data_IF_934795439301
#
_entry.id   IF_934795439301
#
_cell.length_a   1.000
_cell.length_b   1.000
_cell.length_c   1.000
_cell.angle_alpha   90.00
_cell.angle_beta   90.00
_cell.angle_gamma   90.00
#
_symmetry.space_group_name_H-M   'P 1'
#
loop_
_entity.id
_entity.type
_entity.pdbx_description
1 polymer ?
#
# COMPACT_ATOMS: atom_id res chain seq x y z
N UNK A 1 8.46 19.80 -1.91
CA UNK A 1 7.75 18.72 -2.38
C UNK A 1 6.48 18.28 -3.15
N UNK A 2 6.58 17.62 -4.25
CA UNK A 2 5.11 17.81 -4.57
C UNK A 2 4.67 16.01 -4.49
N UNK A 3 3.31 15.39 -3.85
CA UNK A 3 3.45 14.27 -3.89
C UNK A 3 3.52 13.55 -5.26
N UNK A 4 4.39 12.34 -5.53
CA UNK A 4 4.42 11.56 -6.83
C UNK A 4 3.12 10.56 -6.82
N UNK A 5 2.54 10.75 -7.84
CA UNK A 5 1.46 10.09 -8.82
C UNK A 5 1.73 8.74 -9.03
N UNK A 6 1.47 7.59 -7.89
CA UNK A 6 1.94 6.53 -7.72
C UNK A 6 0.91 5.35 -8.68
N UNK A 7 -0.03 5.89 -9.38
CA UNK A 7 -1.09 5.49 -10.32
C UNK A 7 -0.69 5.51 -11.90
N UNK A 8 0.56 6.50 -12.15
CA UNK A 8 1.60 6.48 -13.22
C UNK A 8 2.60 5.64 -13.36
N UNK A 9 2.62 5.07 -12.35
CA UNK A 9 4.26 4.29 -11.61
C UNK A 9 4.10 2.74 -12.31
N UNK A 10 2.66 2.44 -11.93
CA UNK A 10 1.88 0.97 -11.90
C UNK A 10 0.84 0.50 -12.71
N UNK A 11 1.37 -0.48 -13.50
CA UNK A 11 0.35 -0.83 -14.78
C UNK A 11 -0.54 -1.41 -14.47
N UNK A 12 -2.03 -1.01 -14.67
CA UNK A 12 -2.74 -1.91 -13.64
C UNK A 12 -3.42 -1.44 -12.45
N UNK A 13 -3.68 0.03 -12.12
CA UNK A 13 -3.84 0.61 -11.14
C UNK A 13 -4.90 -0.26 -10.21
N UNK A 14 -4.36 -1.11 -9.31
CA UNK A 14 -5.43 -1.17 -8.06
C UNK A 14 -5.29 -0.21 -7.09
N UNK A 15 -6.99 0.29 -6.58
CA UNK A 15 -6.79 1.16 -5.79
C UNK A 15 -6.53 1.19 -4.03
N UNK A 16 -6.75 -0.51 -4.25
CA UNK A 16 -6.48 -0.64 -2.13
C UNK A 16 -4.56 -0.93 -2.40
N UNK A 17 -4.20 -1.56 -3.74
CA UNK A 17 -2.65 -1.71 -4.05
C UNK A 17 -1.98 -0.08 -4.34
N UNK A 18 -2.68 0.56 -5.02
CA UNK A 18 -1.98 1.97 -5.01
C UNK A 18 -2.28 2.40 -3.19
N UNK A 19 -3.26 2.36 -2.71
CA UNK A 19 -3.49 3.14 -1.18
C UNK A 19 -2.53 2.41 -0.35
N UNK A 20 -2.22 0.93 -0.32
CA UNK A 20 -1.17 0.80 0.68
C UNK A 20 0.07 0.96 0.11
N UNK A 21 1.05 0.64 -0.87
CA UNK A 21 1.60 1.16 -1.67
C UNK A 21 2.22 2.56 -0.97
N UNK A 22 1.20 3.46 -1.48
CA UNK A 22 1.24 5.03 -1.00
C UNK A 22 1.38 5.15 0.78
N UNK A 23 1.35 4.31 1.67
CA UNK A 23 1.34 4.17 2.89
C UNK A 23 2.66 3.43 3.25
N UNK A 24 3.25 2.50 2.91
CA UNK A 24 4.67 1.46 2.80
C UNK A 24 5.87 2.58 2.24
N UNK A 25 5.33 3.64 1.26
CA UNK A 25 6.34 4.61 0.56
C UNK A 25 6.33 5.83 1.24
N UNK A 26 5.80 5.94 2.72
CA UNK A 26 6.07 7.38 3.18
C UNK A 26 7.79 7.98 3.60
N UNK A 27 7.88 8.67 3.64
CA UNK A 27 9.41 9.21 3.55
C UNK A 27 9.54 9.67 5.19
N UNK A 28 8.71 9.61 6.17
CA UNK A 28 8.68 9.92 7.39
C UNK A 28 7.98 8.27 7.76
N UNK A 29 9.73 7.41 8.72
CA UNK A 29 9.11 6.07 9.00
C UNK A 29 8.45 6.06 10.05
N UNK A 30 8.42 7.19 10.74
CA UNK A 30 7.09 6.73 11.99
C UNK A 30 6.19 7.06 11.51
N UNK A 31 5.44 7.50 10.06
CA UNK A 31 4.06 7.43 10.06
C UNK A 31 3.83 6.25 8.38
N UNK A 32 4.96 5.90 8.37
CA UNK A 32 4.90 4.24 7.51
C UNK A 32 3.72 3.53 8.27
N UNK A 33 3.15 2.59 7.14
CA UNK A 33 2.31 1.45 8.21
C UNK A 33 3.40 0.09 8.33
N UNK A 34 2.97 -0.27 9.66
CA UNK A 34 3.40 -1.46 10.11
C UNK A 34 3.54 -2.50 9.59
N UNK A 35 4.61 -3.54 9.54
CA UNK A 35 4.38 -5.01 8.52
C UNK A 35 2.94 -5.57 9.36
N UNK A 36 2.53 -5.41 10.40
CA UNK A 36 1.05 -5.69 10.95
C UNK A 36 0.23 -5.53 10.32
N UNK A 37 -0.14 -4.05 10.14
CA UNK A 37 -0.83 -3.15 9.52
C UNK A 37 -0.99 -3.40 8.20
N UNK A 38 0.11 -4.11 7.23
CA UNK A 38 -0.01 -3.64 6.06
C UNK A 38 -0.22 -5.43 6.41
N UNK A 39 -0.46 -6.57 6.36
CA UNK A 39 -1.04 -7.70 6.28
C UNK A 39 -2.44 -7.62 6.31
N UNK A 40 -2.71 -6.49 7.41
CA UNK A 40 -4.60 -6.57 7.57
C UNK A 40 -5.11 -5.85 6.71
N UNK A 41 -4.38 -5.24 5.48
CA UNK A 41 -4.60 -4.01 4.56
C UNK A 41 -5.99 -4.89 3.77
N UNK A 42 -6.70 -3.96 3.11
CA UNK A 42 -7.61 -4.56 2.06
C UNK A 42 -7.38 -4.97 0.63
N UNK A 43 -6.43 -4.83 0.39
CA UNK A 43 -5.44 -5.10 -0.41
C UNK A 43 -5.42 -6.90 -0.37
N UNK A 44 -5.16 -7.45 0.99
CA UNK A 44 -5.13 -8.77 1.32
C UNK A 44 -5.98 -9.55 1.50
N UNK A 45 -7.75 -8.88 1.63
CA UNK A 45 -8.99 -9.48 1.64
C UNK A 45 -9.14 -10.85 1.11
N UNK A 46 -8.92 -10.33 -0.03
CA UNK A 46 -9.33 -11.44 -1.41
C UNK A 46 -8.01 -12.36 -1.68
N UNK A 47 -6.83 -12.34 -0.70
CA UNK A 47 -6.05 -13.60 -0.98
C UNK A 47 -6.26 -14.19 0.76
N UNK A 48 -6.98 -15.44 0.12
CA UNK A 48 -6.95 -16.40 1.22
C UNK A 48 -5.55 -17.18 1.10
N UNK A 49 -4.91 -16.86 2.63
CA UNK A 49 -4.38 -16.68 2.90
C UNK A 49 -4.70 -18.30 4.25
N UNK A 50 -4.74 -19.09 2.99
CA UNK A 50 -4.80 -20.87 3.45
C UNK A 50 -3.41 -20.45 4.50
N UNK A 51 -4.43 -21.37 5.81
CA UNK A 51 -4.19 -21.28 7.19
C UNK A 51 -2.28 -22.01 7.65
#
# INVERSE_FOLDING_TARGET
>A
WKPTDLESFVPNPDPEGIDLLSKMLLMDPTKRINARAALEHDYFKDLSVMP
#
